data_IF_394807907050
#
_entry.id   IF_394807907050
#
_cell.length_a   1.000
_cell.length_b   1.000
_cell.length_c   1.000
_cell.angle_alpha   90.00
_cell.angle_beta   90.00
_cell.angle_gamma   90.00
#
_symmetry.space_group_name_H-M   'P 1'
#
loop_
_entity.id
_entity.type
_entity.pdbx_description
1 polymer ?
#
# COMPACT_ATOMS: atom_id res chain seq x y z
N UNK A 1 -6.59 76.58 66.60
CA UNK A 1 -4.69 76.89 66.40
C UNK A 1 -4.21 76.91 64.60
N UNK A 2 -4.55 77.78 63.79
CA UNK A 2 -3.39 78.62 64.17
C UNK A 2 -2.26 77.83 63.10
N UNK A 3 -1.28 78.50 62.12
CA UNK A 3 -1.13 79.89 61.14
C UNK A 3 -0.05 79.53 60.43
N UNK A 4 0.02 80.04 59.26
CA UNK A 4 1.33 80.53 58.59
C UNK A 4 2.44 79.13 58.15
N UNK A 5 3.81 79.81 57.47
CA UNK A 5 3.97 80.11 55.93
C UNK A 5 5.24 79.70 55.40
N UNK A 6 5.90 79.89 54.38
CA UNK A 6 6.97 79.70 53.47
C UNK A 6 8.55 79.09 54.03
N UNK A 7 9.30 78.38 53.33
CA UNK A 7 9.86 78.91 52.14
C UNK A 7 10.69 77.88 51.45
N UNK A 8 11.32 77.89 50.08
CA UNK A 8 11.79 78.01 49.34
C UNK A 8 13.26 78.31 49.46
N UNK A 9 14.08 77.58 49.01
CA UNK A 9 16.09 77.86 48.24
C UNK A 9 16.42 76.54 47.59
N UNK A 10 16.88 76.60 46.08
CA UNK A 10 17.73 76.19 45.73
C UNK A 10 17.95 76.19 44.24
N UNK A 11 17.99 77.77 44.21
CA UNK A 11 18.69 78.56 43.14
C UNK A 11 20.66 78.91 42.77
N UNK A 12 20.68 77.73 42.41
CA UNK A 12 22.41 77.89 42.16
C UNK A 12 22.85 77.85 40.47
N UNK A 13 22.66 77.96 39.06
CA UNK A 13 23.67 78.13 38.10
C UNK A 13 22.31 79.21 37.09
N UNK A 14 22.66 80.24 38.02
CA UNK A 14 21.98 81.69 36.97
C UNK A 14 23.00 83.03 37.45
N UNK A 15 24.15 82.87 37.39
CA UNK A 15 25.12 84.04 37.46
C UNK A 15 26.48 83.27 36.44
N UNK A 16 26.01 84.20 35.24
CA UNK A 16 27.06 84.81 34.09
C UNK A 16 26.22 85.66 33.37
N UNK A 17 25.70 86.50 33.97
CA UNK A 17 24.74 87.78 32.83
C UNK A 17 26.24 88.72 32.67
N UNK A 18 25.51 89.05 31.32
CA UNK A 18 26.03 90.61 30.38
C UNK A 18 27.69 91.04 31.02
N UNK A 19 28.10 91.31 29.77
CA UNK A 19 28.80 92.35 29.03
C UNK A 19 28.36 92.17 27.25
N UNK A 20 28.24 93.23 26.94
CA UNK A 20 27.78 93.93 25.61
C UNK A 20 26.53 93.44 24.79
N UNK A 21 25.43 94.23 24.50
CA UNK A 21 25.93 95.96 24.16
C UNK A 21 24.80 95.85 22.88
N UNK A 22 23.49 96.57 22.82
CA UNK A 22 23.26 97.26 21.58
C UNK A 22 21.93 96.57 20.54
N UNK A 23 21.16 97.32 20.96
CA UNK A 23 19.51 97.47 20.25
C UNK A 23 18.81 96.83 19.38
N UNK A 24 17.76 96.78 19.14
CA UNK A 24 16.54 96.45 18.39
C UNK A 24 16.05 95.08 19.20
N UNK A 25 14.50 95.32 19.71
CA UNK A 25 14.09 94.50 19.71
C UNK A 25 12.85 93.63 18.66
N UNK A 26 13.97 92.35 18.03
CA UNK A 26 13.29 91.27 17.35
C UNK A 26 12.80 90.07 18.59
N UNK A 27 12.04 89.61 17.99
CA UNK A 27 11.68 87.74 18.68
C UNK A 27 13.07 87.42 19.32
N UNK A 28 13.58 86.99 20.33
CA UNK A 28 14.79 86.40 20.97
C UNK A 28 15.08 85.17 19.62
N UNK A 29 14.03 84.33 19.41
CA UNK A 29 13.86 83.11 18.22
C UNK A 29 14.53 83.72 16.52
N UNK A 30 14.75 85.15 16.50
CA UNK A 30 15.01 85.68 14.97
C UNK A 30 16.09 86.12 15.22
N UNK A 31 17.22 86.18 16.39
CA UNK A 31 18.87 86.48 16.07
C UNK A 31 19.49 85.74 14.82
N UNK A 32 19.93 86.10 13.53
CA UNK A 32 20.12 85.63 12.65
C UNK A 32 21.86 85.41 13.24
N UNK A 33 22.22 85.89 14.21
CA UNK A 33 23.97 86.31 14.53
C UNK A 33 24.16 84.36 15.06
N UNK A 34 22.81 83.62 15.75
CA UNK A 34 23.23 82.53 16.03
C UNK A 34 23.42 81.24 15.14
N UNK A 35 22.09 81.55 14.18
CA UNK A 35 22.31 80.54 13.34
C UNK A 35 23.68 80.23 12.66
N UNK A 36 24.72 80.63 12.24
CA UNK A 36 25.50 79.89 11.64
C UNK A 36 26.27 79.01 12.70
N UNK A 37 26.45 78.88 13.79
CA UNK A 37 27.24 77.92 14.58
C UNK A 37 25.64 76.62 14.89
N UNK A 38 24.37 77.03 15.25
CA UNK A 38 23.56 76.31 14.91
C UNK A 38 23.18 75.35 13.90
N UNK A 39 23.86 75.79 12.64
CA UNK A 39 23.90 75.05 11.45
C UNK A 39 24.94 74.37 11.17
N UNK A 40 26.26 75.12 11.79
CA UNK A 40 27.20 73.85 12.05
C UNK A 40 27.11 72.86 12.57
N UNK A 41 26.54 72.81 14.09
CA UNK A 41 26.10 71.72 14.70
C UNK A 41 25.06 70.44 14.38
N UNK A 42 24.22 71.79 13.14
CA UNK A 42 22.99 70.51 12.77
C UNK A 42 23.97 69.66 11.75
N UNK A 43 24.86 70.34 10.77
CA UNK A 43 25.25 69.55 9.59
C UNK A 43 26.35 68.49 10.29
N UNK A 44 27.20 69.02 11.15
CA UNK A 44 27.75 68.06 11.93
C UNK A 44 27.23 66.58 12.46
N UNK A 45 25.86 66.56 13.44
CA UNK A 45 25.29 66.02 13.88
C UNK A 45 24.51 65.05 13.00
N UNK A 46 24.85 66.02 11.31
CA UNK A 46 23.43 65.16 10.59
C UNK A 46 24.57 63.89 9.55
N UNK A 47 25.73 64.31 9.76
CA UNK A 47 26.49 63.76 8.94
C UNK A 47 27.42 62.85 9.93
N UNK A 48 27.35 62.76 11.42
CA UNK A 48 27.55 61.94 12.60
C UNK A 48 26.36 60.90 12.50
N UNK A 49 24.70 61.31 12.41
CA UNK A 49 24.12 60.22 12.03
C UNK A 49 23.62 59.66 10.36
N UNK A 50 24.18 59.81 9.82
CA UNK A 50 24.21 59.38 8.57
C UNK A 50 25.22 58.88 8.23
N UNK A 51 26.57 58.57 8.80
CA UNK A 51 27.61 57.93 9.01
C UNK A 51 27.34 56.66 9.50
N UNK A 52 26.75 56.76 10.73
CA UNK A 52 25.97 55.56 11.53
C UNK A 52 25.07 54.83 10.85
N UNK A 53 24.49 55.60 10.86
CA UNK A 53 23.17 54.59 9.53
C UNK A 53 23.38 53.96 8.56
N UNK A 54 24.26 54.77 7.84
CA UNK A 54 25.13 54.22 6.61
C UNK A 54 25.82 53.13 6.91
N UNK A 55 26.60 53.19 7.64
CA UNK A 55 27.29 51.65 7.80
C UNK A 55 27.67 51.15 9.29
N UNK A 56 26.25 51.22 9.85
CA UNK A 56 26.25 50.29 10.77
C UNK A 56 24.33 49.61 11.09
N UNK A 57 23.46 50.45 10.93
CA UNK A 57 21.94 50.55 10.88
C UNK A 57 21.80 49.26 9.49
N UNK A 58 21.58 50.24 8.43
CA UNK A 58 21.47 49.63 7.43
C UNK A 58 21.93 48.53 6.69
N UNK A 59 23.60 48.19 7.50
CA UNK A 59 24.32 46.58 7.11
C UNK A 59 23.77 45.51 7.89
N UNK A 60 22.70 46.16 9.30
CA UNK A 60 22.55 44.94 10.29
C UNK A 60 21.16 44.71 9.57
N UNK A 61 20.37 45.62 9.11
CA UNK A 61 18.88 45.06 8.85
C UNK A 61 19.21 44.38 7.42
N UNK A 62 19.89 44.95 6.63
CA UNK A 62 20.40 44.02 5.35
C UNK A 62 21.11 42.33 5.57
N UNK A 63 21.56 41.96 6.72
CA UNK A 63 21.99 41.07 6.97
C UNK A 63 21.06 39.86 7.37
N UNK A 64 19.78 41.03 8.36
CA UNK A 64 18.80 39.73 9.01
C UNK A 64 18.11 39.44 7.79
N UNK A 65 17.71 40.52 6.73
CA UNK A 65 16.74 39.96 5.92
C UNK A 65 17.39 39.44 4.30
N UNK A 66 18.54 39.41 4.79
CA UNK A 66 19.34 38.15 3.92
C UNK A 66 19.20 36.60 4.06
N UNK A 67 19.40 36.35 5.88
CA UNK A 67 19.38 35.27 6.36
C UNK A 67 18.10 34.91 6.33
N UNK A 68 16.97 35.67 6.59
CA UNK A 68 15.70 35.17 6.63
C UNK A 68 15.29 34.78 4.73
N UNK A 69 16.01 35.40 3.89
CA UNK A 69 15.46 35.16 2.36
C UNK A 69 16.19 33.68 1.97
N UNK A 70 17.60 33.55 2.52
CA UNK A 70 18.18 32.35 3.04
C UNK A 70 17.58 31.04 3.37
N UNK A 71 17.12 31.14 4.87
CA UNK A 71 16.28 30.46 5.27
C UNK A 71 15.06 29.85 4.49
N UNK A 72 14.26 31.08 3.71
CA UNK A 72 12.98 30.98 3.43
C UNK A 72 13.40 29.86 1.92
N UNK A 73 14.51 30.36 0.96
CA UNK A 73 14.99 30.13 0.22
C UNK A 73 15.67 28.31 0.06
N UNK A 74 15.79 27.98 0.99
CA UNK A 74 16.27 26.61 1.50
C UNK A 74 15.70 26.22 1.58
N UNK A 75 14.39 26.46 3.23
CA UNK A 75 13.41 25.59 3.11
C UNK A 75 11.89 25.19 1.82
N UNK A 76 12.37 26.04 1.07
CA UNK A 76 11.54 25.92 -0.44
C UNK A 76 12.42 24.78 -1.00
N UNK A 77 13.54 24.95 -1.00
CA UNK A 77 14.23 23.75 -1.82
C UNK A 77 14.02 22.56 -1.08
N UNK A 78 14.24 22.39 -0.40
CA UNK A 78 14.19 20.91 0.59
C UNK A 78 13.07 20.36 0.57
N UNK A 79 11.38 21.37 0.63
CA UNK A 79 10.08 21.23 0.35
C UNK A 79 9.78 20.76 -1.17
N UNK A 80 10.26 21.47 -1.95
CA UNK A 80 10.26 20.60 -3.37
C UNK A 80 11.05 19.25 -3.75
N UNK A 81 12.45 19.34 -2.94
CA UNK A 81 13.02 17.85 -2.98
C UNK A 81 12.37 16.60 -2.32
N UNK A 82 11.47 17.21 -1.07
CA UNK A 82 10.72 16.50 -0.30
C UNK A 82 9.62 15.75 -1.12
N UNK A 83 8.89 16.47 -1.93
CA UNK A 83 7.74 16.54 -2.94
C UNK A 83 8.31 15.37 -3.90
N UNK A 84 9.52 15.95 -4.97
CA UNK A 84 9.91 15.05 -5.92
C UNK A 84 10.09 13.56 -5.26
N UNK A 85 10.85 13.09 -4.04
CA UNK A 85 11.29 11.99 -3.70
C UNK A 85 9.25 11.09 -2.95
N UNK A 86 8.69 12.07 -2.70
CA UNK A 86 7.30 11.35 -2.53
C UNK A 86 6.76 10.99 -3.06
N UNK A 87 6.65 11.91 -4.08
CA UNK A 87 6.23 11.84 -5.66
C UNK A 87 7.43 10.39 -6.48
N UNK A 88 8.11 9.98 -6.21
CA UNK A 88 8.91 9.21 -6.99
C UNK A 88 8.92 8.37 -6.20
N UNK A 89 8.63 7.63 -4.89
CA UNK A 89 8.32 6.69 -4.12
C UNK A 89 6.42 6.41 -3.98
N UNK A 90 5.56 7.10 -4.14
CA UNK A 90 4.56 6.64 -4.67
C UNK A 90 4.47 6.01 -6.11
N UNK A 91 5.24 6.83 -7.45
CA UNK A 91 5.65 5.86 -8.09
C UNK A 91 5.93 4.61 -8.36
N UNK A 92 6.99 4.30 -7.47
CA UNK A 92 7.43 3.26 -7.52
C UNK A 92 6.46 2.55 -6.69
N UNK A 93 5.73 3.01 -5.49
CA UNK A 93 4.79 1.93 -4.58
C UNK A 93 3.69 1.54 -5.53
N UNK A 94 3.42 2.68 -6.99
CA UNK A 94 2.00 2.11 -7.38
C UNK A 94 2.52 1.27 -8.54
N UNK A 95 3.22 0.92 -9.07
CA UNK A 95 4.38 -0.02 -10.21
C UNK A 95 4.32 -1.53 -9.31
N UNK A 96 5.34 -1.24 -8.02
CA UNK A 96 5.12 -2.34 -7.48
C UNK A 96 4.00 -3.54 -7.11
N UNK A 97 2.83 -2.27 -6.41
CA UNK A 97 2.09 -3.30 -6.48
C UNK A 97 1.01 -3.45 -8.03
N UNK A 98 0.87 -2.92 -9.28
CA UNK A 98 0.83 -3.23 -9.81
C UNK A 98 1.50 -5.04 -10.61
N UNK A 99 2.71 -4.72 -10.49
CA UNK A 99 3.67 -5.88 -10.93
C UNK A 99 3.42 -6.83 -9.94
N UNK A 100 2.98 -6.93 -8.40
CA UNK A 100 2.45 -8.10 -7.70
C UNK A 100 1.00 -8.46 -7.77
N UNK A 101 0.47 -7.47 -8.93
CA UNK A 101 -1.09 -7.46 -8.84
C UNK A 101 -0.89 -9.05 -10.29
N UNK A 102 -0.61 -8.33 -10.73
CA UNK A 102 -0.24 -9.34 -12.25
C UNK A 102 0.36 -10.59 -11.88
N UNK A 103 1.75 -10.56 -10.93
CA UNK A 103 2.26 -11.89 -10.95
C UNK A 103 1.57 -13.08 -9.98
N UNK A 104 0.90 -12.11 -9.21
CA UNK A 104 -0.14 -13.16 -8.46
C UNK A 104 -1.14 -13.69 -9.39
N UNK A 105 -1.86 -13.11 -10.41
CA UNK A 105 -2.93 -13.22 -11.51
C UNK A 105 -1.70 -14.19 -12.75
N UNK A 106 -1.19 -14.58 -12.62
CA UNK A 106 -0.20 -14.94 -13.53
C UNK A 106 0.02 -16.48 -12.76
N UNK A 107 0.38 -16.65 -11.58
CA UNK A 107 0.96 -17.68 -10.58
C UNK A 107 -0.93 -18.71 -10.40
N UNK A 108 -2.05 -17.38 -10.19
CA UNK A 108 -3.26 -18.20 -10.43
C UNK A 108 -3.56 -18.91 -11.71
N UNK A 109 -3.51 -18.20 -12.29
CA UNK A 109 -3.74 -18.89 -13.42
C UNK A 109 -2.77 -20.30 -13.82
N UNK A 110 -1.45 -19.92 -14.04
CA UNK A 110 -0.28 -21.17 -13.95
C UNK A 110 -0.97 -22.67 -13.02
N UNK A 111 -1.50 -22.30 -11.75
CA UNK A 111 -1.76 -22.86 -10.54
C UNK A 111 -3.21 -24.19 -11.31
N UNK A 112 -3.88 -22.85 -12.04
CA UNK A 112 -5.03 -23.67 -12.19
C UNK A 112 -5.09 -24.42 -13.58
N UNK A 113 -4.18 -24.49 -14.01
CA UNK A 113 -3.04 -24.98 -15.49
C UNK A 113 -3.05 -26.21 -15.25
N UNK A 114 -2.14 -26.12 -14.98
CA UNK A 114 -1.35 -27.55 -13.69
C UNK A 114 -2.26 -28.42 -13.09
N UNK A 115 -3.29 -28.30 -12.14
CA UNK A 115 -4.34 -28.73 -11.18
C UNK A 115 -5.24 -29.19 -12.00
N UNK A 116 -6.11 -27.84 -13.42
CA UNK A 116 -6.37 -29.27 -14.57
C UNK A 116 -5.94 -30.38 -15.49
N UNK A 117 -4.27 -29.71 -15.53
CA UNK A 117 -3.71 -31.09 -16.14
C UNK A 117 -4.04 -32.62 -15.78
N UNK A 118 -3.28 -32.48 -14.31
CA UNK A 118 -3.50 -33.21 -13.19
C UNK A 118 -4.43 -33.91 -12.79
N UNK A 119 -6.05 -33.24 -13.01
CA UNK A 119 -7.10 -33.69 -13.00
C UNK A 119 -7.24 -34.59 -14.29
N UNK A 120 -7.05 -34.01 -15.55
CA UNK A 120 -7.42 -34.84 -16.56
C UNK A 120 -6.38 -35.86 -16.57
N UNK A 121 -5.31 -35.98 -16.31
CA UNK A 121 -4.68 -37.32 -16.50
C UNK A 121 -4.72 -38.23 -15.29
N UNK A 122 -5.47 -37.91 -13.91
CA UNK A 122 -6.16 -38.87 -13.28
C UNK A 122 -7.52 -39.34 -13.58
N UNK A 123 -8.19 -38.48 -13.87
CA UNK A 123 -9.17 -38.67 -14.33
C UNK A 123 -9.24 -39.46 -15.12
N UNK A 124 -8.56 -39.41 -16.55
CA UNK A 124 -8.30 -40.51 -17.46
C UNK A 124 -7.62 -42.17 -17.28
N UNK A 125 -7.15 -41.47 -16.13
CA UNK A 125 -6.33 -43.44 -15.45
C UNK A 125 -7.34 -44.01 -14.70
N UNK A 126 -8.34 -43.39 -13.99
CA UNK A 126 -9.06 -43.83 -13.21
C UNK A 126 -9.93 -44.48 -14.18
N UNK A 127 -10.71 -43.90 -15.10
CA UNK A 127 -11.45 -44.35 -16.24
C UNK A 127 -10.96 -45.66 -16.86
N UNK A 128 -9.85 -45.62 -17.29
CA UNK A 128 -9.10 -46.54 -17.43
C UNK A 128 -8.77 -47.99 -16.73
N UNK A 129 -8.57 -47.84 -15.25
CA UNK A 129 -8.92 -48.93 -14.28
C UNK A 129 -10.11 -49.22 -14.20
N UNK A 130 -11.27 -48.76 -13.54
CA UNK A 130 -12.71 -48.96 -13.80
C UNK A 130 -12.65 -49.39 -15.39
N UNK A 131 -12.43 -49.40 -16.46
CA UNK A 131 -12.44 -50.39 -17.83
C UNK A 131 -11.93 -51.35 -17.66
N UNK A 132 -11.22 -51.59 -17.51
CA UNK A 132 -10.41 -52.82 -16.95
C UNK A 132 -10.63 -53.64 -16.09
N UNK A 133 -11.07 -53.29 -14.68
CA UNK A 133 -11.92 -54.06 -14.18
C UNK A 133 -13.13 -54.30 -14.32
N UNK A 134 -13.85 -53.63 -14.87
CA UNK A 134 -15.49 -53.81 -15.95
C UNK A 134 -15.21 -55.05 -16.29
N UNK A 135 -13.86 -55.04 -17.39
CA UNK A 135 -14.11 -55.86 -18.39
C UNK A 135 -13.43 -57.57 -17.82
N UNK A 136 -12.72 -56.92 -16.72
CA UNK A 136 -12.57 -58.71 -15.46
C UNK A 136 -13.85 -59.01 -15.05
N UNK A 137 -14.74 -58.02 -14.46
CA UNK A 137 -15.47 -58.66 -13.99
C UNK A 137 -16.67 -59.23 -14.93
N UNK A 138 -16.69 -58.62 -16.14
CA UNK A 138 -17.59 -59.04 -17.29
C UNK A 138 -16.89 -60.94 -17.70
N UNK A 139 -15.82 -60.78 -17.80
CA UNK A 139 -15.43 -61.93 -18.60
C UNK A 139 -15.35 -63.26 -17.14
N UNK A 140 -15.64 -62.92 -15.57
CA UNK A 140 -15.75 -63.69 -14.44
C UNK A 140 -17.17 -64.03 -14.49
N UNK A 141 -17.64 -63.03 -14.75
CA UNK A 141 -19.58 -63.51 -15.05
C UNK A 141 -19.60 -64.19 -15.77
N UNK A 142 -18.75 -64.05 -17.14
CA UNK A 142 -19.49 -65.01 -17.97
C UNK A 142 -18.87 -66.63 -17.92
N UNK A 143 -17.98 -66.98 -16.96
CA UNK A 143 -17.27 -68.00 -16.91
C UNK A 143 -18.18 -68.57 -15.95
N UNK A 144 -18.58 -67.62 -14.85
CA UNK A 144 -19.42 -68.23 -13.70
C UNK A 144 -20.88 -68.86 -14.50
N UNK A 145 -21.65 -67.68 -15.55
CA UNK A 145 -22.60 -68.48 -16.39
C UNK A 145 -22.63 -69.36 -17.00
N UNK A 146 -21.16 -69.74 -17.80
CA UNK A 146 -21.16 -71.15 -18.65
C UNK A 146 -20.93 -72.28 -17.57
N UNK A 147 -19.97 -72.46 -16.69
CA UNK A 147 -20.08 -73.03 -15.10
C UNK A 147 -21.86 -73.34 -14.90
N UNK A 148 -22.41 -72.70 -14.33
CA UNK A 148 -23.98 -72.57 -13.77
C UNK A 148 -24.83 -73.68 -14.86
N UNK A 149 -24.75 -73.18 -16.23
CA UNK A 149 -25.33 -73.73 -17.55
C UNK A 149 -24.84 -75.12 -17.21
N UNK A 150 -23.12 -75.68 -17.36
CA UNK A 150 -22.84 -77.11 -17.19
C UNK A 150 -23.22 -77.74 -15.93
N UNK A 151 -23.56 -77.08 -14.63
CA UNK A 151 -23.93 -77.63 -13.18
C UNK A 151 -25.38 -78.03 -13.24
N UNK A 152 -26.06 -77.23 -14.26
CA UNK A 152 -27.71 -77.11 -14.29
C UNK A 152 -27.69 -78.47 -15.72
N UNK A 153 -27.46 -78.52 -16.66
CA UNK A 153 -27.46 -79.83 -17.79
C UNK A 153 -26.73 -80.92 -17.04
N UNK A 154 -25.63 -80.93 -16.34
CA UNK A 154 -25.51 -82.03 -15.35
C UNK A 154 -27.01 -82.61 -14.02
N UNK A 155 -27.45 -81.55 -13.25
CA UNK A 155 -28.46 -81.68 -12.60
C UNK A 155 -29.45 -82.04 -13.28
N UNK A 156 -30.27 -81.69 -14.33
CA UNK A 156 -31.11 -81.66 -15.37
C UNK A 156 -31.12 -83.27 -15.90
N UNK A 157 -29.95 -83.94 -16.24
CA UNK A 157 -29.60 -85.25 -16.67
C UNK A 157 -29.84 -86.02 -15.87
N UNK A 158 -29.20 -85.91 -14.06
CA UNK A 158 -29.16 -86.94 -12.87
C UNK A 158 -30.70 -86.47 -12.82
N UNK A 159 -31.04 -85.36 -12.71
CA UNK A 159 -32.72 -85.72 -12.20
C UNK A 159 -33.74 -86.21 -13.19
N UNK A 160 -33.66 -86.50 -14.33
CA UNK A 160 -34.62 -87.46 -15.28
C UNK A 160 -34.30 -88.79 -15.32
N UNK A 161 -33.46 -89.01 -14.88
CA UNK A 161 -32.49 -90.46 -14.91
C UNK A 161 -33.84 -90.90 -13.53
N UNK A 162 -33.56 -90.06 -12.25
CA UNK A 162 -34.16 -90.51 -10.83
C UNK A 162 -35.57 -90.29 -11.23
N UNK A 163 -36.44 -89.21 -12.13
CA UNK A 163 -37.63 -89.38 -12.36
C UNK A 163 -37.87 -90.41 -13.43
N UNK A 164 -37.32 -91.18 -14.47
CA UNK A 164 -37.78 -92.10 -15.03
C UNK A 164 -37.31 -93.42 -14.07
N UNK A 165 -36.66 -93.38 -13.39
CA UNK A 165 -36.63 -94.86 -12.16
C UNK A 165 -37.53 -94.70 -11.60
N UNK A 166 -38.30 -93.22 -11.25
CA UNK A 166 -39.27 -93.56 -9.89
C UNK A 166 -40.82 -94.07 -10.56
N UNK A 167 -40.98 -93.87 -11.30
CA UNK A 167 -41.96 -93.86 -12.44
C UNK A 167 -42.12 -95.75 -12.99
N UNK A 168 -40.86 -96.23 -12.62
CA UNK A 168 -40.70 -97.61 -13.00
C UNK A 168 -40.09 -98.41 -14.08
N UNK A 169 -39.67 -97.38 -14.84
CA UNK A 169 -38.92 -97.68 -16.17
C UNK A 169 -37.55 -97.81 -16.11
N UNK A 170 -36.89 -98.63 -16.57
CA UNK A 170 -35.26 -98.83 -16.51
C UNK A 170 -35.38 -97.93 -18.16
N UNK A 171 -34.73 -96.87 -17.92
CA UNK A 171 -33.83 -96.27 -19.24
C UNK A 171 -32.45 -96.39 -19.13
N UNK A 172 -31.85 -96.45 -20.53
CA UNK A 172 -30.24 -95.98 -20.18
C UNK A 172 -29.76 -95.12 -20.69
N UNK A 173 -29.04 -94.60 -19.62
CA UNK A 173 -28.18 -93.24 -19.51
C UNK A 173 -27.96 -92.72 -20.45
N UNK A 174 -27.26 -93.10 -21.48
CA UNK A 174 -26.92 -93.01 -22.77
C UNK A 174 -28.58 -92.26 -24.13
N UNK A 175 -29.78 -92.59 -23.62
CA UNK A 175 -31.23 -92.43 -23.75
C UNK A 175 -31.52 -91.27 -23.64
N UNK A 176 -31.61 -90.76 -22.23
CA UNK A 176 -31.60 -89.89 -21.25
C UNK A 176 -31.29 -88.70 -21.39
N UNK A 177 -29.73 -88.83 -21.36
CA UNK A 177 -28.86 -87.86 -21.78
C UNK A 177 -29.04 -87.28 -23.08
N UNK A 178 -29.22 -87.90 -24.46
CA UNK A 178 -29.32 -87.83 -25.85
C UNK A 178 -30.69 -86.83 -25.87
N UNK A 179 -32.01 -87.18 -25.05
CA UNK A 179 -32.81 -86.51 -25.01
C UNK A 179 -33.30 -85.27 -23.99
N UNK A 180 -32.33 -85.10 -22.95
CA UNK A 180 -32.10 -83.98 -22.54
C UNK A 180 -31.38 -83.19 -23.19
N UNK A 181 -30.20 -83.59 -23.75
CA UNK A 181 -29.48 -82.36 -24.93
C UNK A 181 -29.72 -81.99 -25.86
N UNK A 182 -31.06 -82.88 -26.51
CA UNK A 182 -31.69 -82.39 -27.66
C UNK A 182 -33.19 -81.55 -27.46
N UNK A 183 -33.43 -81.13 -25.79
CA UNK A 183 -33.88 -80.16 -25.40
C UNK A 183 -33.77 -78.63 -25.17
N UNK A 184 -32.54 -78.80 -24.60
CA UNK A 184 -31.73 -77.85 -24.18
C UNK A 184 -31.35 -77.14 -25.44
N UNK A 185 -30.70 -77.66 -26.54
CA UNK A 185 -30.71 -77.10 -27.76
C UNK A 185 -31.76 -76.31 -29.06
N UNK A 186 -33.15 -76.89 -28.36
CA UNK A 186 -34.18 -76.40 -29.06
C UNK A 186 -34.88 -75.51 -28.09
#
# INVERSE_FOLDING_TARGET
MASETHTAEGAAHAADAAAHGGEAVGMPQLDFSTFPNQIFWLVVTLVVIYFVLSRIALPRIGAVLAERQGTIANDIATAEELKLQAQEAERAYEKALADARAEAQRIVAETKAEIKADLDAATAKADAEIAAKQAEAEAQIAEIRAGAMESVTEVAKQTALDVVAAMGFRADASSVNAAVDAKLKG
#
